data_IF_546807344908
#
_entry.id   IF_546807344908
#
_cell.length_a   1.000
_cell.length_b   1.000
_cell.length_c   1.000
_cell.angle_alpha   90.00
_cell.angle_beta   90.00
_cell.angle_gamma   90.00
#
_symmetry.space_group_name_H-M   'P 1'
#
loop_
_entity.id
_entity.type
_entity.pdbx_description
1 polymer ?
#
# COMPACT_ATOMS: atom_id res chain seq x y z
N UNK A 1 -16.32 -5.46 -4.01
CA UNK A 1 -17.28 -3.77 -3.86
C UNK A 1 -16.94 -3.20 -3.26
N UNK A 2 -16.55 -2.00 -2.96
CA UNK A 2 -16.48 -0.64 -1.57
C UNK A 2 -17.51 -0.53 -1.37
N UNK A 3 -18.15 -0.52 -0.25
CA UNK A 3 -19.42 0.00 0.57
C UNK A 3 -19.32 1.51 0.42
N UNK A 4 -18.43 2.85 0.20
CA UNK A 4 -18.58 3.82 0.12
C UNK A 4 -18.55 4.75 -1.27
N UNK A 5 -18.61 3.72 -2.05
CA UNK A 5 -18.55 4.33 -3.70
C UNK A 5 -19.55 3.80 -4.27
N UNK A 6 -20.41 5.19 -5.10
CA UNK A 6 -21.21 4.80 -6.40
C UNK A 6 -21.02 3.42 -7.29
N UNK A 7 -19.90 3.97 -7.54
CA UNK A 7 -19.18 3.80 -9.02
C UNK A 7 -17.64 3.55 -8.98
N UNK A 8 -16.97 2.48 -9.27
CA UNK A 8 -15.90 1.74 -9.15
C UNK A 8 -15.51 1.36 -10.61
N UNK A 9 -14.40 2.14 -11.14
CA UNK A 9 -13.96 1.72 -12.77
C UNK A 9 -12.18 2.45 -12.60
N UNK A 10 -12.05 0.93 -13.62
CA UNK A 10 -10.37 1.30 -14.09
C UNK A 10 -9.89 2.47 -14.79
N UNK A 11 -9.30 3.82 -14.80
CA UNK A 11 -9.24 4.64 -15.24
C UNK A 11 -7.81 4.67 -16.48
N UNK A 12 -8.57 4.85 -17.50
CA UNK A 12 -7.96 4.81 -19.22
C UNK A 12 -6.94 5.45 -19.16
N UNK A 13 -6.00 4.61 -19.73
CA UNK A 13 -4.36 5.25 -20.00
C UNK A 13 -4.60 6.94 -20.13
N UNK A 14 -3.62 7.06 -19.42
CA UNK A 14 -3.63 8.69 -20.05
C UNK A 14 -3.60 9.14 -21.17
N UNK A 15 -4.14 9.46 -22.29
CA UNK A 15 -4.18 9.86 -23.30
C UNK A 15 -5.32 11.62 -23.23
N UNK A 16 -5.03 12.10 -24.60
CA UNK A 16 -5.71 13.23 -24.68
C UNK A 16 -6.94 12.67 -24.88
N UNK A 17 -7.28 11.94 -25.76
CA UNK A 17 -8.50 11.50 -26.16
C UNK A 17 -9.62 10.49 -24.93
N UNK A 18 -8.82 9.82 -23.66
CA UNK A 18 -9.30 9.06 -23.19
C UNK A 18 -9.31 9.96 -21.50
N UNK A 19 -8.53 10.87 -21.63
CA UNK A 19 -8.97 12.12 -20.84
C UNK A 19 -10.66 12.74 -20.91
N UNK A 20 -10.28 13.14 -22.53
CA UNK A 20 -11.99 13.71 -22.49
C UNK A 20 -13.07 13.12 -22.96
N UNK A 21 -12.96 11.78 -23.37
CA UNK A 21 -13.94 10.92 -23.11
C UNK A 21 -14.95 10.62 -21.87
N UNK A 22 -13.68 9.87 -21.47
CA UNK A 22 -13.49 9.71 -20.08
C UNK A 22 -14.66 10.36 -18.95
N UNK A 23 -14.15 12.05 -18.79
CA UNK A 23 -14.29 13.46 -18.12
C UNK A 23 -16.05 13.76 -19.04
N UNK A 24 -16.27 13.19 -20.53
CA UNK A 24 -17.68 13.57 -20.54
C UNK A 24 -18.48 12.89 -20.22
N UNK A 25 -18.23 11.45 -19.48
CA UNK A 25 -19.00 10.68 -19.13
C UNK A 25 -19.53 10.93 -17.61
N UNK A 26 -18.78 11.69 -17.23
CA UNK A 26 -18.66 11.75 -15.76
C UNK A 26 -18.81 12.97 -15.34
N UNK A 27 -20.23 13.58 -14.57
CA UNK A 27 -20.24 14.83 -13.91
C UNK A 27 -19.46 14.86 -12.70
N UNK A 28 -18.22 15.61 -12.98
CA UNK A 28 -17.40 15.97 -11.82
C UNK A 28 -17.41 16.97 -10.85
N UNK A 29 -17.92 17.09 -9.70
CA UNK A 29 -17.89 18.25 -9.42
C UNK A 29 -16.24 18.61 -8.91
N UNK A 30 -15.22 17.77 -8.19
CA UNK A 30 -13.93 17.88 -7.44
C UNK A 30 -13.40 16.45 -8.12
N UNK A 31 -12.22 16.91 -8.39
CA UNK A 31 -11.10 15.39 -8.37
C UNK A 31 -10.27 15.45 -6.94
N UNK A 32 -10.56 14.23 -6.93
CA UNK A 32 -9.24 14.11 -5.85
C UNK A 32 -8.34 12.82 -6.01
N UNK A 33 -7.00 13.45 -5.93
CA UNK A 33 -5.76 12.30 -6.50
C UNK A 33 -5.26 11.82 -5.14
N UNK A 34 -4.74 10.62 -5.16
CA UNK A 34 -4.05 10.44 -3.94
C UNK A 34 -2.55 9.99 -4.57
N UNK A 35 -1.69 10.80 -3.17
CA UNK A 35 -0.28 10.02 -3.65
C UNK A 35 0.90 10.85 -4.89
N UNK A 36 0.99 9.77 -5.46
CA UNK A 36 1.72 9.92 -6.65
C UNK A 36 1.22 9.64 -7.89
N UNK A 37 -0.17 9.83 -8.21
CA UNK A 37 -1.44 9.59 -9.21
C UNK A 37 -1.47 10.95 -10.15
N UNK A 38 0.69 11.24 -10.93
CA UNK A 38 0.17 12.46 -11.53
C UNK A 38 -0.21 12.60 -13.51
N UNK A 39 -1.88 12.08 -13.47
CA UNK A 39 -2.27 11.93 -15.10
C UNK A 39 -2.46 12.93 -15.71
N UNK A 40 -1.67 13.62 -16.23
CA UNK A 40 -1.19 14.38 -16.64
C UNK A 40 -1.98 15.39 -17.68
N UNK A 41 -3.02 14.15 -18.60
CA UNK A 41 -4.09 14.49 -19.55
C UNK A 41 -5.72 14.54 -18.83
N UNK A 42 -5.53 13.85 -17.98
CA UNK A 42 -6.61 13.98 -17.06
C UNK A 42 -6.38 15.10 -16.71
N UNK A 43 -5.60 15.68 -15.73
CA UNK A 43 -5.06 16.69 -15.06
C UNK A 43 -5.33 18.57 -15.84
N UNK A 44 -5.10 18.13 -17.01
CA UNK A 44 -5.13 19.25 -18.26
C UNK A 44 -6.72 19.22 -18.50
N UNK A 45 -7.30 18.25 -18.76
CA UNK A 45 -9.06 18.39 -18.85
C UNK A 45 -9.61 18.69 -17.80
N UNK A 46 -9.33 18.31 -16.55
CA UNK A 46 -9.80 19.00 -15.59
C UNK A 46 -10.20 19.97 -15.65
N UNK A 47 -8.45 21.00 -15.56
CA UNK A 47 -8.55 22.28 -15.66
C UNK A 47 -9.18 23.00 -16.78
N UNK A 48 -9.30 22.57 -17.84
CA UNK A 48 -10.14 23.52 -19.31
C UNK A 48 -11.88 22.83 -18.96
N UNK A 49 -11.93 22.23 -18.02
CA UNK A 49 -13.28 22.23 -17.84
C UNK A 49 -13.64 23.15 -16.07
N UNK A 50 -12.99 23.31 -15.96
CA UNK A 50 -12.76 24.15 -14.28
C UNK A 50 -13.03 23.32 -13.12
N UNK A 51 -12.88 22.12 -13.06
CA UNK A 51 -12.97 21.15 -12.34
C UNK A 51 -11.88 21.18 -11.10
N UNK A 52 -12.28 21.82 -10.02
CA UNK A 52 -11.02 21.46 -8.52
C UNK A 52 -10.37 20.72 -8.38
N UNK A 53 -9.25 20.12 -8.64
CA UNK A 53 -8.25 19.48 -8.37
C UNK A 53 -7.52 19.50 -6.72
N UNK A 54 -7.24 18.51 -6.33
CA UNK A 54 -7.04 17.80 -4.93
C UNK A 54 -6.22 16.91 -4.87
N UNK A 55 -4.87 17.10 -4.05
CA UNK A 55 -3.84 15.86 -4.12
C UNK A 55 -3.77 16.01 -2.53
N UNK A 56 -4.19 14.64 -2.00
CA UNK A 56 -3.96 14.12 -0.89
C UNK A 56 -2.65 13.09 -0.32
N UNK A 57 -1.83 13.07 0.75
CA UNK A 57 -0.71 12.68 0.61
C UNK A 57 0.20 12.49 -0.16
N UNK A 58 0.31 13.68 -0.56
CA UNK A 58 1.22 13.73 -2.38
C UNK A 58 3.00 13.88 -1.46
N UNK A 59 3.61 13.18 -2.16
CA UNK A 59 5.28 13.33 -1.25
C UNK A 59 6.29 13.85 -2.82
N UNK A 60 6.82 14.84 -2.67
CA UNK A 60 7.51 15.43 -3.86
C UNK A 60 9.12 15.26 -3.51
N UNK A 61 9.71 15.08 -4.88
CA UNK A 61 11.13 14.96 -4.69
C UNK A 61 12.14 15.50 -5.65
N UNK A 62 13.36 16.75 -5.25
CA UNK A 62 13.80 17.33 -5.82
C UNK A 62 14.14 17.06 -7.19
N UNK A 63 14.52 15.71 -7.60
CA UNK A 63 14.96 15.57 -8.94
C UNK A 63 13.77 14.44 -9.88
N UNK A 64 12.58 14.85 -9.51
CA UNK A 64 11.28 14.54 -10.61
C UNK A 64 11.27 15.00 -11.63
N UNK A 65 10.97 14.27 -13.04
CA UNK A 65 11.05 14.64 -13.91
C UNK A 65 10.16 15.95 -14.38
N UNK A 66 9.03 15.70 -13.84
CA UNK A 66 7.78 17.02 -13.99
C UNK A 66 8.63 18.60 -13.52
N UNK A 67 9.48 18.83 -12.67
CA UNK A 67 9.34 20.04 -12.30
C UNK A 67 10.62 20.83 -13.20
N UNK A 68 10.83 19.67 -14.30
CA UNK A 68 11.79 19.98 -15.39
C UNK A 68 10.96 20.42 -16.62
N UNK A 69 9.51 20.39 -16.68
CA UNK A 69 8.80 21.01 -17.77
C UNK A 69 7.91 21.50 -17.17
N UNK A 70 8.17 22.75 -18.26
CA UNK A 70 7.55 24.02 -17.85
C UNK A 70 5.87 23.40 -18.20
N UNK A 71 5.38 22.93 -18.78
CA UNK A 71 4.22 22.62 -19.31
C UNK A 71 3.87 21.52 -18.11
N UNK A 72 4.11 20.41 -17.19
CA UNK A 72 3.89 20.16 -16.19
C UNK A 72 4.08 21.08 -14.94
N UNK A 73 4.78 22.21 -14.78
CA UNK A 73 4.74 22.72 -14.04
C UNK A 73 3.44 23.75 -14.02
N UNK A 74 3.00 23.97 -15.14
CA UNK A 74 1.71 24.86 -15.41
C UNK A 74 0.40 24.24 -14.98
N UNK A 75 0.70 22.90 -15.48
CA UNK A 75 -0.53 22.53 -14.65
C UNK A 75 -0.42 22.15 -13.54
N UNK A 76 0.59 21.91 -12.26
CA UNK A 76 0.56 21.52 -10.94
C UNK A 76 0.38 23.39 -10.58
N UNK A 77 0.82 24.39 -10.98
CA UNK A 77 0.42 25.64 -10.54
C UNK A 77 -0.92 26.14 -10.40
N UNK A 78 -2.54 25.29 -11.47
CA UNK A 78 -3.42 25.30 -11.33
C UNK A 78 -3.87 24.08 -10.53
N UNK A 79 -3.71 23.71 -9.72
CA UNK A 79 -4.23 22.45 -8.81
C UNK A 79 -4.76 23.73 -7.88
N UNK A 80 -5.69 22.88 -6.99
CA UNK A 80 -6.82 23.86 -6.01
C UNK A 80 -5.87 23.54 -4.81
N UNK A 81 -5.67 22.33 -4.23
CA UNK A 81 -4.41 22.19 -3.40
C UNK A 81 -4.27 21.13 -3.32
N UNK A 82 -2.59 21.11 -2.43
CA UNK A 82 -2.04 20.33 -2.25
C UNK A 82 -1.94 20.21 -0.70
N UNK A 83 -1.94 18.57 -0.21
CA UNK A 83 -2.04 17.98 0.98
C UNK A 83 -0.93 16.99 0.68
N UNK A 84 0.56 17.51 1.67
CA UNK A 84 1.54 16.96 1.66
C UNK A 84 2.11 15.75 2.50
N UNK A 85 3.27 14.89 2.46
CA UNK A 85 3.11 14.07 3.31
C UNK A 85 4.20 14.60 4.70
N UNK A 86 4.91 15.33 3.82
CA UNK A 86 6.10 16.13 4.32
C UNK A 86 6.62 17.94 4.23
N UNK A 87 7.00 18.46 5.10
CA UNK A 87 7.55 19.67 5.43
C UNK A 87 8.44 19.87 4.21
N UNK A 88 9.33 19.16 3.42
CA UNK A 88 10.37 18.79 2.54
C UNK A 88 9.71 18.63 1.06
N UNK A 89 8.47 18.41 0.93
CA UNK A 89 7.55 18.23 -0.27
C UNK A 89 7.01 19.64 -0.01
N UNK A 90 6.27 20.49 0.77
CA UNK A 90 5.82 22.23 0.69
C UNK A 90 7.14 22.88 0.25
N UNK A 91 8.55 22.35 0.86
CA UNK A 91 9.28 23.54 0.52
C UNK A 91 9.83 23.49 -1.18
N UNK A 92 9.64 22.07 -1.34
CA UNK A 92 9.74 21.61 -3.15
C UNK A 92 8.84 22.26 -3.91
N UNK A 93 7.56 22.16 -3.50
CA UNK A 93 6.48 22.75 -4.44
C UNK A 93 6.61 24.39 -4.60
N UNK A 94 6.66 24.75 -3.39
CA UNK A 94 7.37 26.33 -2.78
C UNK A 94 8.55 27.24 -3.60
N UNK A 95 9.29 26.43 -3.83
CA UNK A 95 10.26 26.48 -4.67
C UNK A 95 10.28 26.77 -6.27
N UNK A 96 8.64 26.02 -6.57
CA UNK A 96 8.52 26.02 -7.74
C UNK A 96 7.32 27.00 -8.09
N UNK A 97 6.94 27.71 -7.08
CA UNK A 97 6.08 29.20 -7.14
C UNK A 97 4.74 28.34 -6.57
N UNK A 98 4.78 27.19 -6.26
CA UNK A 98 3.11 26.51 -5.91
C UNK A 98 3.21 26.49 -3.92
N UNK A 99 2.17 27.69 -3.79
CA UNK A 99 1.93 28.05 -2.33
C UNK A 99 0.86 27.61 -2.21
N UNK A 100 -0.23 27.04 -2.52
CA UNK A 100 -1.39 26.08 -2.07
C UNK A 100 -0.71 24.67 -1.54
N UNK A 101 -0.17 24.88 0.11
CA UNK A 101 -0.01 23.57 0.22
C UNK A 101 -0.14 23.48 1.41
N UNK A 102 -0.62 22.26 2.32
CA UNK A 102 -0.57 22.00 3.53
C UNK A 102 -0.04 20.75 4.05
N UNK A 103 1.11 20.44 5.24
CA UNK A 103 1.58 19.14 5.40
C UNK A 103 0.82 19.07 6.03
N UNK A 104 0.32 17.29 6.32
CA UNK A 104 -1.07 16.54 6.67
C UNK A 104 -0.20 15.44 7.34
N UNK A 105 0.67 14.95 6.59
CA UNK A 105 1.37 13.75 6.63
C UNK A 105 0.97 12.55 6.06
N UNK A 106 1.12 11.04 6.09
CA UNK A 106 0.44 9.91 5.28
C UNK A 106 -0.81 9.56 5.91
N UNK A 107 -1.36 8.76 5.19
CA UNK A 107 -2.76 8.96 4.97
C UNK A 107 -2.32 7.41 5.65
N UNK A 108 -1.70 6.92 5.34
CA UNK A 108 -1.35 5.29 5.87
C UNK A 108 -1.13 5.14 7.29
N UNK A 109 -0.50 6.31 7.83
CA UNK A 109 -0.49 6.49 9.37
C UNK A 109 -1.52 6.14 9.91
N UNK A 110 -2.51 7.13 9.56
CA UNK A 110 -3.89 6.99 10.42
C UNK A 110 -4.55 5.95 10.27
N UNK A 111 -4.28 4.81 8.97
CA UNK A 111 -5.03 3.65 8.78
C UNK A 111 -4.24 2.81 9.70
N UNK A 112 -3.15 2.54 9.61
CA UNK A 112 -2.15 1.80 10.52
C UNK A 112 -2.53 2.30 12.16
N UNK A 113 -2.89 3.15 12.62
CA UNK A 113 -3.57 3.33 13.74
C UNK A 113 -4.84 3.15 14.07
N UNK A 114 -5.64 3.34 13.53
CA UNK A 114 -7.12 3.29 13.14
C UNK A 114 -7.38 1.25 13.03
N UNK A 115 -6.66 0.52 12.42
CA UNK A 115 -6.15 -0.98 12.46
C UNK A 115 -5.94 -1.19 14.08
N UNK A 116 -4.69 -0.93 14.24
CA UNK A 116 -3.81 -0.69 15.55
C UNK A 116 -4.97 -0.93 16.70
N UNK A 117 -6.13 0.34 16.65
CA UNK A 117 -7.07 0.05 17.82
C UNK A 117 -8.25 -0.57 17.78
N UNK A 118 -8.43 -1.06 16.24
CA UNK A 118 -9.38 -2.26 16.20
C UNK A 118 -9.46 -3.52 17.24
N UNK A 119 -10.46 -4.09 18.24
CA UNK A 119 -10.53 -5.07 18.91
C UNK A 119 -10.19 -6.53 17.76
N UNK A 120 -8.96 -6.57 16.90
CA UNK A 120 -9.41 -7.94 16.31
C UNK A 120 -8.30 -8.64 16.66
N UNK A 121 -9.03 -10.44 16.78
CA UNK A 121 -8.54 -11.37 17.55
C UNK A 121 -8.65 -12.40 16.82
N UNK A 122 -7.62 -13.39 16.32
CA UNK A 122 -7.52 -14.65 15.81
C UNK A 122 -7.50 -15.79 16.69
N UNK A 123 -8.52 -16.70 17.34
CA UNK A 123 -8.10 -17.72 18.39
C UNK A 123 -7.78 -18.82 17.54
N UNK A 124 -7.57 -18.97 17.03
CA UNK A 124 -7.13 -20.27 16.54
C UNK A 124 -5.38 -20.04 15.93
N UNK A 125 -4.96 -18.80 15.66
CA UNK A 125 -3.14 -18.52 15.75
C UNK A 125 -3.37 -18.15 16.90
N UNK A 126 -3.87 -17.51 18.17
CA UNK A 126 -3.67 -17.09 19.67
C UNK A 126 -3.36 -18.96 20.35
N UNK A 127 -4.39 -19.95 19.89
CA UNK A 127 -3.76 -21.29 20.32
C UNK A 127 -2.93 -22.00 19.89
N UNK A 128 -2.07 -21.26 18.81
CA UNK A 128 -0.64 -22.23 18.07
C UNK A 128 0.14 -21.55 18.28
N UNK A 129 0.04 -20.00 18.46
CA UNK A 129 1.37 -19.46 19.24
C UNK A 129 1.35 -19.59 20.53
N UNK A 130 2.63 -20.14 21.05
CA UNK A 130 3.30 -20.31 21.92
C UNK A 130 4.39 -19.36 22.71
N UNK A 131 5.52 -19.74 23.49
CA UNK A 131 6.04 -18.65 24.67
C UNK A 131 7.24 -17.94 23.57
N UNK A 132 7.71 -19.00 22.45
CA UNK A 132 8.64 -18.39 21.28
C UNK A 132 8.02 -16.92 20.61
N UNK A 133 9.43 -15.84 20.42
CA UNK A 133 8.81 -14.81 19.73
C UNK A 133 8.68 -15.31 18.14
N UNK A 134 7.34 -14.20 18.07
CA UNK A 134 6.85 -14.02 16.70
C UNK A 134 7.49 -13.46 15.98
N UNK A 135 8.12 -14.20 14.69
CA UNK A 135 8.61 -13.48 13.75
C UNK A 135 7.27 -13.12 12.27
N UNK A 136 7.06 -12.06 11.93
CA UNK A 136 5.98 -11.51 10.73
C UNK A 136 6.67 -11.53 9.85
N UNK A 137 7.26 -12.24 8.64
CA UNK A 137 7.10 -11.49 7.44
C UNK A 137 5.95 -10.93 6.35
N UNK A 138 6.07 -9.78 6.34
CA UNK A 138 5.18 -9.57 5.79
C UNK A 138 5.59 -8.73 3.82
N UNK A 139 4.71 -8.96 3.21
CA UNK A 139 4.90 -8.78 1.85
C UNK A 139 5.84 -9.41 1.11
N UNK A 140 6.12 -10.57 1.16
CA UNK A 140 7.46 -10.76 0.74
C UNK A 140 7.18 -11.41 -0.83
N UNK A 141 8.28 -11.35 -1.29
CA UNK A 141 8.16 -12.07 -2.94
C UNK A 141 9.14 -12.80 -3.35
N UNK A 142 9.09 -13.68 -3.96
CA UNK A 142 9.72 -15.13 -4.77
C UNK A 142 10.98 -15.18 -4.17
N UNK A 143 11.70 -13.28 -4.49
CA UNK A 143 12.99 -13.42 -4.15
C UNK A 143 13.52 -13.65 -2.71
N UNK A 144 12.62 -13.38 -1.60
CA UNK A 144 12.73 -12.91 -0.22
C UNK A 144 12.81 -14.88 -0.09
N UNK A 145 12.25 -15.48 -0.60
CA UNK A 145 12.04 -16.99 -0.21
C UNK A 145 12.75 -17.65 0.67
N UNK A 146 14.10 -17.60 -0.36
CA UNK A 146 15.48 -18.48 -0.48
C UNK A 146 16.01 -18.28 1.08
N UNK A 147 15.96 -17.03 1.36
CA UNK A 147 16.48 -16.21 2.48
C UNK A 147 16.00 -16.37 4.10
N UNK A 148 14.39 -16.48 3.98
CA UNK A 148 13.84 -16.75 4.76
C UNK A 148 13.48 -18.03 5.18
N UNK A 149 13.74 -19.02 4.08
CA UNK A 149 13.47 -20.36 4.37
C UNK A 149 14.68 -20.76 4.98
N UNK A 150 16.25 -20.69 4.69
CA UNK A 150 17.71 -20.63 5.30
C UNK A 150 17.52 -20.26 6.84
N UNK A 151 17.10 -19.09 7.01
CA UNK A 151 16.58 -18.52 8.34
C UNK A 151 15.72 -19.18 9.30
N UNK A 152 14.95 -19.81 8.31
CA UNK A 152 13.18 -20.46 9.22
C UNK A 152 14.29 -22.11 9.82
N UNK A 153 14.87 -22.83 8.87
CA UNK A 153 15.62 -23.85 9.21
C UNK A 153 16.76 -23.51 9.97
N UNK A 154 17.19 -22.90 10.24
CA UNK A 154 18.27 -22.68 11.05
C UNK A 154 17.62 -22.03 12.48
N UNK A 155 16.83 -21.46 12.91
CA UNK A 155 16.06 -21.14 13.89
C UNK A 155 14.77 -21.55 14.56
N UNK A 156 14.41 -22.09 13.81
CA UNK A 156 12.91 -22.71 14.15
C UNK A 156 12.66 -22.77 15.48
N UNK A 157 13.73 -23.64 16.23
CA UNK A 157 13.71 -24.28 17.60
C UNK A 157 13.16 -22.53 19.23
N UNK A 158 14.02 -21.78 18.08
CA UNK A 158 14.01 -20.37 18.69
C UNK A 158 12.43 -19.04 18.61
N UNK A 159 11.86 -19.42 17.43
CA UNK A 159 10.98 -18.39 17.07
C UNK A 159 9.91 -19.20 16.35
N UNK A 160 8.94 -18.36 16.61
CA UNK A 160 7.41 -18.89 15.16
C UNK A 160 7.45 -18.05 14.78
N UNK A 161 6.74 -18.49 13.29
CA UNK A 161 7.01 -18.11 12.41
C UNK A 161 5.44 -17.57 11.63
N UNK A 162 5.13 -16.08 11.04
CA UNK A 162 4.47 -15.73 10.10
C UNK A 162 4.79 -15.44 8.76
N UNK A 163 4.61 -16.06 7.64
CA UNK A 163 5.00 -15.78 6.27
C UNK A 163 3.55 -15.31 5.26
N UNK A 164 3.37 -13.86 4.99
CA UNK A 164 2.75 -13.00 4.19
C UNK A 164 3.28 -12.78 2.86
N UNK A 165 2.82 -13.71 1.73
CA UNK A 165 3.24 -13.51 0.36
C UNK A 165 2.82 -12.10 -0.30
N UNK A 166 3.54 -11.28 -1.14
CA UNK A 166 2.50 -10.45 -1.45
C UNK A 166 2.03 -10.86 -2.64
N UNK A 167 1.94 -12.06 -3.17
CA UNK A 167 0.78 -12.41 -4.83
C UNK A 167 0.50 -13.99 -3.44
N UNK A 168 -0.80 -13.97 -3.64
CA UNK A 168 -1.38 -15.31 -3.16
C UNK A 168 -1.51 -16.19 -4.76
N UNK A 169 -0.87 -17.30 -4.46
CA UNK A 169 -0.01 -18.29 -5.61
C UNK A 169 -0.17 -19.56 -5.32
N UNK A 170 -1.03 -20.45 -5.51
CA UNK A 170 -0.82 -22.14 -4.73
C UNK A 170 0.43 -22.33 -4.76
N UNK A 171 1.03 -22.47 -6.33
CA UNK A 171 2.39 -22.88 -6.52
C UNK A 171 3.44 -22.69 -5.90
N UNK A 172 3.35 -21.25 -5.63
CA UNK A 172 4.42 -20.24 -5.15
C UNK A 172 4.32 -20.87 -3.09
N UNK A 173 3.20 -20.50 -3.03
CA UNK A 173 2.76 -20.92 -1.60
C UNK A 173 3.26 -23.13 -1.38
N UNK A 174 2.79 -23.85 -2.49
CA UNK A 174 3.03 -25.00 -2.20
C UNK A 174 4.52 -25.10 -1.98
N UNK A 175 5.35 -24.54 -2.75
CA UNK A 175 7.17 -24.16 -2.86
C UNK A 175 7.46 -24.05 -1.70
N UNK A 176 7.41 -23.05 -1.72
CA UNK A 176 7.76 -22.38 0.19
C UNK A 176 7.61 -23.64 0.97
N UNK A 177 6.16 -23.57 0.97
CA UNK A 177 5.63 -24.59 2.40
C UNK A 177 6.95 -25.82 2.24
N UNK A 178 6.73 -26.83 0.87
CA UNK A 178 7.71 -27.90 0.47
C UNK A 178 9.32 -27.50 1.10
N UNK A 179 9.65 -26.63 1.21
CA UNK A 179 11.44 -26.13 1.06
C UNK A 179 11.92 -25.87 2.89
N UNK A 180 10.70 -25.59 3.74
CA UNK A 180 10.36 -25.41 4.80
C UNK A 180 10.49 -26.79 5.55
N UNK A 181 11.80 -27.19 6.67
CA UNK A 181 11.85 -28.63 7.15
C UNK A 181 11.06 -28.72 8.41
N UNK A 182 10.11 -27.68 8.98
CA UNK A 182 9.62 -27.94 10.14
C UNK A 182 7.83 -28.03 10.12
N UNK A 183 7.02 -27.84 10.90
CA UNK A 183 6.06 -27.87 10.84
C UNK A 183 4.98 -26.71 10.17
N UNK A 184 4.38 -26.66 8.79
CA UNK A 184 3.78 -25.77 8.23
C UNK A 184 2.02 -25.49 7.73
N UNK A 185 1.77 -24.59 8.58
CA UNK A 185 0.07 -24.67 7.93
C UNK A 185 0.04 -23.38 7.02
N UNK A 186 -1.25 -23.68 6.72
CA UNK A 186 -1.93 -22.57 5.87
C UNK A 186 -2.82 -21.70 7.08
N UNK A 187 -3.03 -20.46 6.27
CA UNK A 187 -3.79 -19.67 7.36
C UNK A 187 -5.36 -20.19 6.92
N UNK A 188 -5.36 -20.41 6.26
CA UNK A 188 -7.25 -21.46 5.59
C UNK A 188 -6.81 -22.59 6.67
N UNK A 189 -6.13 -23.27 6.96
CA UNK A 189 -5.90 -24.83 7.42
C UNK A 189 -5.17 -24.91 8.34
N UNK A 190 -5.20 -24.04 9.57
CA UNK A 190 -4.09 -23.99 10.85
C UNK A 190 -4.65 -25.30 11.54
N UNK A 191 -3.30 -25.96 11.42
CA UNK A 191 -3.09 -27.01 12.84
C UNK A 191 -2.40 -26.93 14.05
N UNK A 192 -2.71 -27.65 15.11
CA UNK A 192 -2.23 -27.56 16.50
C UNK A 192 -0.52 -27.48 16.40
N UNK A 193 0.20 -28.07 15.84
CA UNK A 193 1.78 -27.82 16.26
C UNK A 193 2.39 -27.13 15.16
N UNK A 194 1.80 -25.76 14.85
CA UNK A 194 2.02 -25.22 13.61
C UNK A 194 3.74 -24.40 14.10
N UNK A 195 4.86 -24.83 13.50
CA UNK A 195 5.93 -23.19 13.75
C UNK A 195 6.01 -22.42 12.71
N UNK A 196 5.30 -22.58 11.90
CA UNK A 196 5.08 -21.86 10.58
C UNK A 196 3.64 -21.50 9.96
N UNK A 197 3.37 -20.66 9.99
CA UNK A 197 2.04 -20.26 9.27
C UNK A 197 2.15 -19.43 8.40
N UNK A 198 1.91 -19.72 7.10
CA UNK A 198 1.80 -19.58 5.85
C UNK A 198 0.66 -18.79 5.12
N UNK A 199 0.29 -17.09 4.94
CA UNK A 199 -0.67 -16.56 4.89
C UNK A 199 -1.32 -16.76 3.32
N UNK A 200 -2.19 -17.76 3.31
CA UNK A 200 -3.06 -17.61 1.86
C UNK A 200 -4.54 -16.94 1.34
N UNK A 201 -4.38 -15.63 1.85
CA UNK A 201 -5.71 -14.95 1.97
C UNK A 201 -5.02 -13.84 2.22
N UNK A 202 -5.88 -12.46 1.37
CA UNK A 202 -6.00 -11.09 1.30
C UNK A 202 -6.32 -10.41 2.55
N UNK A 203 -5.49 -9.03 3.15
CA UNK A 203 -6.53 -8.43 4.09
C UNK A 203 -5.96 -8.74 4.94
N UNK A 204 -5.81 -9.70 6.00
CA UNK A 204 -5.08 -9.99 7.01
C UNK A 204 -4.05 -9.57 7.57
N UNK A 205 -2.92 -9.27 7.14
CA UNK A 205 -1.57 -8.90 7.20
C UNK A 205 -1.40 -7.62 7.67
N UNK A 206 -2.39 -6.60 8.13
CA UNK A 206 -2.02 -5.64 8.49
C UNK A 206 -2.67 -5.85 10.61
N UNK A 207 -3.69 -6.91 10.36
CA UNK A 207 -3.75 -7.24 11.65
C UNK A 207 -2.59 -8.23 12.39
N UNK A 208 -2.34 -8.80 11.91
CA UNK A 208 -1.03 -10.19 11.90
C UNK A 208 0.16 -9.19 12.67
N UNK A 209 0.18 -8.44 12.53
CA UNK A 209 1.58 -7.87 12.78
C UNK A 209 1.57 -7.41 14.29
N UNK A 210 0.32 -7.51 15.01
CA UNK A 210 -0.06 -7.56 16.53
C UNK A 210 1.04 -8.22 17.45
N UNK A 211 0.17 -9.88 15.94
CA UNK A 211 1.04 -11.27 16.82
C UNK A 211 3.29 -10.77 16.84
N UNK A 212 3.45 -10.02 16.27
CA UNK A 212 4.80 -9.54 16.19
C UNK A 212 5.77 -9.48 17.26
N UNK A 213 6.89 -9.75 17.38
CA UNK A 213 7.63 -9.46 18.22
C UNK A 213 9.11 -8.85 17.58
N UNK A 214 9.48 -9.49 16.11
CA UNK A 214 9.98 -8.44 15.10
C UNK A 214 9.24 -9.09 13.59
N UNK A 215 9.11 -7.69 13.10
CA UNK A 215 8.77 -7.46 11.55
C UNK A 215 9.52 -7.81 10.37
N UNK A 216 9.73 -7.84 9.45
CA UNK A 216 10.03 -7.97 8.01
C UNK A 216 9.44 -7.53 6.87
N UNK A 217 9.60 -6.46 6.53
CA UNK A 217 9.03 -5.58 5.71
C UNK A 217 9.71 -5.05 4.05
#
# INVERSE_FOLDING_TARGET
DYEYADLVLYLPFDTVKNAKRFLSEINIKVAVFIKYEFWFNYLSELQNQNIPVIYVSSLFRRRQFYFKSNWMLGIFKKIHHFFVQNEESRLILSSHGIYNVSVTGDTRVDSVLLTAKEQWFNKEIENILDVRPVIVFGSTWKGDHNLIVRFINKYSSKYQYIIAPHLINNKEISELKNSIQYNVSLYSALEEFTDVIIIDSIGVLKYLYRYADVAYI
#
